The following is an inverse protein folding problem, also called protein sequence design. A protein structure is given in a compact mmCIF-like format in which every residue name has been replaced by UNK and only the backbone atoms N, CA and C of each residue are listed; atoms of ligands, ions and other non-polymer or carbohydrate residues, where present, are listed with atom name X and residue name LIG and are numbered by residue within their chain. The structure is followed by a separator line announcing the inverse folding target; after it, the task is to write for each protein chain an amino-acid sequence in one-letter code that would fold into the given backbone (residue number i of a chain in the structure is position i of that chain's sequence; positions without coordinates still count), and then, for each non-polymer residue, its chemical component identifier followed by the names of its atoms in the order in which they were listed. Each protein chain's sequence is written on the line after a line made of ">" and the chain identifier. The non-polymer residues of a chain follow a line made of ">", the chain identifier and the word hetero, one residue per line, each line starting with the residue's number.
data_IF_183429196326
#
_entry.id   IF_183429196326
#
_cell.length_a   1.000
_cell.length_b   1.000
_cell.length_c   1.000
_cell.angle_alpha   90.00
_cell.angle_beta   90.00
_cell.angle_gamma   90.00
#
_symmetry.space_group_name_H-M   'P 1'
#
loop_
_entity.id
_entity.type
_entity.pdbx_description
1 polymer ?
#
# COMPACT_ATOMS: atom_id res chain seq x y z
N UNK A 1 -6.49 6.66 -2.16
CA UNK A 1 -5.90 5.74 -0.98
C UNK A 1 -6.89 4.69 -0.99
N UNK A 2 -6.71 3.32 -1.73
CA UNK A 2 -7.50 2.25 -1.07
C UNK A 2 -6.92 1.40 -0.14
N UNK A 3 -7.97 1.42 0.80
CA UNK A 3 -7.47 1.13 1.95
C UNK A 3 -8.65 -0.30 2.24
N UNK A 4 -7.64 -1.43 2.74
CA UNK A 4 -8.81 -2.51 2.95
C UNK A 4 -8.58 -3.08 4.27
N UNK A 5 -9.24 -4.12 4.86
CA UNK A 5 -9.19 -4.27 5.90
C UNK A 5 -8.65 -6.26 5.49
N UNK A 6 -7.05 -6.43 5.36
CA UNK A 6 -6.36 -7.15 4.45
C UNK A 6 -6.02 -8.72 5.52
N UNK A 7 -6.30 -8.76 6.93
CA UNK A 7 -5.48 -9.88 7.85
C UNK A 7 -7.17 -10.84 7.94
N UNK A 8 -8.01 -10.25 7.59
CA UNK A 8 -8.99 -11.00 7.82
C UNK A 8 -9.46 -11.35 6.00
N UNK A 9 -8.77 -10.86 5.41
CA UNK A 9 -9.03 -11.67 3.33
C UNK A 9 -8.29 -11.48 2.76
N UNK A 10 -7.95 -12.58 2.04
CA UNK A 10 -7.04 -12.33 0.97
C UNK A 10 -7.70 -11.59 -0.49
N UNK A 11 -9.18 -11.74 -0.77
CA UNK A 11 -9.45 -11.09 -1.72
C UNK A 11 -9.41 -9.78 -1.15
N UNK A 12 -9.49 -8.88 -0.10
CA UNK A 12 -8.54 -7.59 0.18
C UNK A 12 -7.14 -7.30 -0.19
N UNK A 13 -6.45 -8.43 0.07
CA UNK A 13 -5.25 -8.23 -0.26
C UNK A 13 -4.96 -8.29 -1.66
N UNK A 14 -5.44 -8.73 -2.73
CA UNK A 14 -5.69 -8.97 -3.96
C UNK A 14 -6.19 -7.83 -4.75
N UNK A 15 -7.05 -7.60 -3.96
CA UNK A 15 -7.81 -5.83 -4.78
C UNK A 15 -6.63 -4.83 -4.13
N UNK A 16 -6.29 -4.74 -3.49
CA UNK A 16 -4.84 -4.03 -3.31
C UNK A 16 -3.31 -4.25 -4.40
N UNK A 17 -3.30 -5.56 -4.70
CA UNK A 17 -2.73 -5.50 -5.37
C UNK A 17 -3.11 -5.41 -7.14
N UNK A 18 -4.34 -5.45 -7.29
CA UNK A 18 -5.09 -5.29 -8.59
C UNK A 18 -4.98 -3.37 -9.13
N UNK A 19 -5.02 -2.96 -7.76
CA UNK A 19 -5.16 -1.97 -7.83
C UNK A 19 -3.37 -1.14 -8.12
N UNK A 20 -2.67 -1.68 -7.27
CA UNK A 20 -1.26 -1.23 -8.03
C UNK A 20 -0.89 -1.86 -9.51
N UNK A 21 -1.38 -2.54 -9.63
CA UNK A 21 -1.24 -2.94 -11.05
C UNK A 21 -1.81 -1.91 -12.17
N UNK A 22 -3.01 -1.40 -11.77
CA UNK A 22 -3.63 -0.78 -12.70
C UNK A 22 -2.99 0.81 -12.50
N UNK A 23 -2.39 1.48 -11.60
CA UNK A 23 -2.21 2.31 -11.37
C UNK A 23 -0.67 2.19 -12.60
N UNK A 24 -0.10 1.39 -12.10
CA UNK A 24 1.12 0.88 -12.83
C UNK A 24 1.22 0.96 -14.29
N UNK A 25 -0.09 0.44 -14.81
CA UNK A 25 -0.41 0.51 -16.78
C UNK A 25 -0.87 2.21 -16.31
N UNK A 26 -0.85 2.81 -15.30
CA UNK A 26 -1.62 4.36 -16.10
C UNK A 26 -0.85 5.19 -15.64
N UNK A 27 0.84 4.74 -15.24
CA UNK A 27 1.55 5.65 -15.19
C UNK A 27 2.62 5.79 -13.86
N UNK A 28 1.97 5.45 -12.98
CA UNK A 28 2.71 4.70 -11.96
C UNK A 28 3.50 4.39 -11.56
N UNK A 29 4.87 4.97 -11.46
CA UNK A 29 5.85 4.21 -11.19
C UNK A 29 6.84 4.00 -9.65
N UNK A 30 6.04 4.68 -8.84
CA UNK A 30 6.22 4.09 -7.38
C UNK A 30 5.17 4.12 -6.75
N UNK A 31 5.54 3.59 -5.68
CA UNK A 31 4.40 3.54 -4.53
C UNK A 31 4.65 3.57 -3.34
N UNK A 32 3.83 3.56 -2.39
CA UNK A 32 3.47 3.88 -0.98
C UNK A 32 2.60 2.63 -0.13
N UNK A 33 2.84 2.45 1.18
CA UNK A 33 1.77 1.34 1.98
C UNK A 33 2.12 2.21 2.89
N UNK A 34 0.70 2.02 3.81
CA UNK A 34 0.42 2.49 5.29
C UNK A 34 -0.40 0.88 5.82
N UNK A 35 0.19 0.76 7.19
CA UNK A 35 -0.73 0.15 7.89
C UNK A 35 -1.07 0.45 9.30
N UNK A 36 -2.10 -0.30 10.04
CA UNK A 36 -2.51 -0.29 11.17
C UNK A 36 -2.58 -1.56 11.78
N UNK A 37 -1.00 -1.67 12.34
CA UNK A 37 -0.60 -2.92 13.19
C UNK A 37 -1.16 -4.24 12.53
N UNK A 38 -0.12 -4.28 10.90
CA UNK A 38 -0.46 -5.25 9.97
C UNK A 38 1.26 -5.23 9.63
N UNK A 39 2.26 -4.91 10.41
CA UNK A 39 3.76 -5.42 9.57
C UNK A 39 3.83 -6.09 8.47
N UNK A 40 3.51 -7.78 9.17
CA UNK A 40 3.51 -8.90 8.14
C UNK A 40 3.12 -8.78 6.70
N UNK A 41 1.52 -8.08 7.03
CA UNK A 41 0.99 -8.29 5.40
C UNK A 41 1.48 -7.33 4.95
N UNK A 42 1.61 -5.73 5.57
CA UNK A 42 2.38 -5.09 4.55
C UNK A 42 3.48 -4.93 4.11
N UNK A 43 4.77 -6.28 4.71
CA UNK A 43 6.09 -6.68 4.21
C UNK A 43 5.69 -7.46 2.87
N UNK A 44 4.06 -8.42 3.06
CA UNK A 44 3.92 -9.00 1.38
C UNK A 44 3.79 -8.11 0.79
N UNK A 45 3.05 -7.13 0.85
CA UNK A 45 2.33 -6.27 -0.09
C UNK A 45 3.69 -5.43 -0.37
N UNK A 46 4.47 -5.24 0.33
CA UNK A 46 5.96 -4.63 -0.08
C UNK A 46 6.74 -5.54 -1.48
N UNK A 47 6.92 -7.13 -0.92
CA UNK A 47 6.98 -8.05 -2.06
C UNK A 47 6.49 -7.92 -3.28
N UNK A 48 4.82 -7.95 -3.46
CA UNK A 48 4.61 -7.73 -4.59
C UNK A 48 4.28 -6.02 -5.47
N UNK A 49 4.17 -5.71 -4.77
CA UNK A 49 4.73 -3.91 -5.31
C UNK A 49 6.18 -4.00 -6.24
N UNK A 50 6.69 -4.65 -4.97
CA UNK A 50 8.05 -4.76 -5.48
C UNK A 50 8.55 -5.46 -7.42
N UNK A 51 7.55 -6.75 -7.61
CA UNK A 51 7.43 -7.33 -8.58
C UNK A 51 6.90 -6.18 -9.88
N UNK A 52 5.57 -5.65 -9.22
CA UNK A 52 5.00 -4.77 -9.82
C UNK A 52 5.84 -3.95 -10.67
N UNK A 53 6.70 -2.89 -10.08
CA UNK A 53 7.16 -1.97 -10.23
C UNK A 53 8.56 -1.63 -10.17
N UNK A 54 9.38 -2.89 -9.80
CA UNK A 54 10.54 -2.96 -9.94
C UNK A 54 11.32 -2.21 -8.96
N UNK A 55 10.91 -1.47 -7.80
CA UNK A 55 11.57 -0.99 -6.99
C UNK A 55 10.82 -1.06 -5.42
N UNK A 56 11.70 -0.77 -4.66
CA UNK A 56 11.22 -0.60 -3.21
C UNK A 56 9.93 0.56 -2.88
N UNK A 57 9.16 0.56 -2.19
CA UNK A 57 8.29 1.14 -1.56
C UNK A 57 8.56 2.96 -1.53
N UNK A 58 8.20 3.40 -1.91
CA UNK A 58 8.95 5.00 -1.23
C UNK A 58 8.75 4.72 0.48
N UNK A 59 8.14 4.66 0.86
CA UNK A 59 7.73 4.09 2.80
C UNK A 59 7.26 3.09 2.77
N UNK A 60 7.21 2.77 3.89
CA UNK A 60 6.01 1.62 4.53
C UNK A 60 5.73 2.23 6.07
N UNK A 61 4.59 3.34 6.25
CA UNK A 61 4.31 3.91 7.41
C UNK A 61 3.56 2.72 8.48
N UNK A 62 3.56 2.97 10.05
CA UNK A 62 2.23 2.68 10.84
C UNK A 62 1.84 3.83 10.67
N UNK A 63 0.14 3.59 11.10
CA UNK A 63 -0.85 4.51 11.44
C UNK A 63 -0.65 4.39 12.70
N UNK A 64 -0.34 5.78 13.51
CA UNK A 64 -0.43 5.55 15.20
C UNK A 64 -1.97 5.65 15.39
N UNK A 65 -2.08 5.66 16.51
CA UNK A 65 -3.54 4.81 17.69
C UNK A 65 -4.56 6.03 17.18
N UNK A 66 -4.67 6.98 17.12
CA UNK A 66 -5.36 8.43 17.03
C UNK A 66 -6.15 7.75 15.35
N UNK A 67 -5.92 7.10 14.61
CA UNK A 67 -6.74 6.83 13.51
C UNK A 67 -7.07 5.38 13.42
N UNK A 68 -6.92 4.39 14.81
CA UNK A 68 -7.05 3.35 14.91
C UNK A 68 -8.33 3.22 15.76
N UNK A 69 -8.73 4.10 16.47
CA UNK A 69 -9.76 4.08 17.22
C UNK A 69 -10.95 3.56 16.62
N UNK A 70 -10.91 3.96 15.00
CA UNK A 70 -12.20 3.53 14.12
C UNK A 70 -12.04 2.61 12.90
N UNK A 71 -10.28 2.41 12.54
CA UNK A 71 -10.29 1.46 11.77
C UNK A 71 -9.77 0.26 12.31
N UNK A 72 -9.20 -0.36 13.72
CA UNK A 72 -8.88 -1.06 14.01
C UNK A 72 -7.59 -1.76 13.73
N UNK A 73 -6.81 -2.94 14.15
CA UNK A 73 -5.64 -3.60 13.43
C UNK A 73 -6.11 -4.36 12.42
N UNK A 74 -5.34 -4.73 11.11
CA UNK A 74 -5.15 -5.44 9.66
C UNK A 74 -5.56 -4.43 8.76
N UNK A 75 -5.42 -2.72 8.60
CA UNK A 75 -5.83 -2.18 7.75
C UNK A 75 -4.20 -2.10 7.23
N UNK A 76 -4.49 -1.90 6.00
CA UNK A 76 -3.72 -1.73 4.77
C UNK A 76 -4.14 -0.65 3.74
N UNK A 77 -3.08 0.34 3.50
CA UNK A 77 -3.58 0.85 2.25
C UNK A 77 -2.31 1.36 1.82
N UNK A 78 -2.53 1.12 -0.08
CA UNK A 78 -1.67 1.74 -0.71
C UNK A 78 -1.64 2.51 -1.80
N UNK A 79 -0.86 3.15 -1.81
CA UNK A 79 -0.86 4.65 -3.18
C UNK A 79 0.17 3.91 -3.96
N UNK A 80 -0.09 4.47 -5.88
CA UNK A 80 0.28 4.31 -6.76
C UNK A 80 0.47 5.45 -7.74
N UNK A 81 1.73 6.19 -7.83
CA UNK A 81 1.70 7.50 -8.38
C UNK A 81 2.84 7.89 -9.06
N UNK A 82 3.09 8.38 -10.35
CA UNK A 82 4.45 8.68 -10.98
C UNK A 82 5.15 9.40 -9.84
N UNK A 83 6.48 9.06 -10.35
CA UNK A 83 7.48 10.08 -9.49
C UNK A 83 7.22 11.31 -9.26
N UNK A 84 7.32 12.13 -10.79
CA UNK A 84 7.05 13.83 -10.89
C UNK A 84 6.23 14.18 -9.83
N UNK A 85 5.01 13.52 -9.30
CA UNK A 85 3.85 13.74 -8.06
C UNK A 85 4.77 14.01 -6.75
N UNK A 86 5.77 13.31 -6.52
CA UNK A 86 6.88 13.23 -5.77
C UNK A 86 7.70 14.88 -5.62
N UNK A 87 8.12 15.05 -6.83
CA UNK A 87 8.53 16.74 -6.82
C UNK A 87 10.03 16.87 -7.03
N UNK A 88 10.47 17.58 -7.78
CA UNK A 88 12.11 17.66 -7.23
C UNK A 88 11.19 19.01 -6.64
N UNK A 89 12.67 18.91 -5.24
CA UNK A 89 12.81 19.52 -4.59
C UNK A 89 13.91 20.79 -4.88
#
# INVERSE_FOLDING_TARGET
>A
MPIERVRTSSRAFQRLVDYLEARREGGADVFLIQHVQAHDVAARMADRGREIYGREPEFVSEIGPVFGTHTGPGLVGVMGLPSSVLGPV
#
